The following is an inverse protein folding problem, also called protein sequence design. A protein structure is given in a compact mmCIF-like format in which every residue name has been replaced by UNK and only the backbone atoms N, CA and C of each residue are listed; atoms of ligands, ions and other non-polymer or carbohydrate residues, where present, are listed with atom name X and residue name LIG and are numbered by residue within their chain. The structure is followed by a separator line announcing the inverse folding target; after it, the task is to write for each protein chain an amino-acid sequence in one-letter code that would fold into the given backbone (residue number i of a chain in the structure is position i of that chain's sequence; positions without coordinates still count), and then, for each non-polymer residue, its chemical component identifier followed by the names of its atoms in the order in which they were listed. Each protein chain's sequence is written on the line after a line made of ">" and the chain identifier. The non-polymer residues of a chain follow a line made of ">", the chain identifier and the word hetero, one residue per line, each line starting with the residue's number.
data_IF_490149855075
#
_entry.id   IF_490149855075
#
_cell.length_a   1.000
_cell.length_b   1.000
_cell.length_c   1.000
_cell.angle_alpha   90.00
_cell.angle_beta   90.00
_cell.angle_gamma   90.00
#
_symmetry.space_group_name_H-M   'P 1'
#
loop_
_entity.id
_entity.type
_entity.pdbx_description
1 polymer ?
#
# COMPACT_ATOMS: atom_id res chain seq x y z
N UNK A 1 -14.32 -11.72 2.64
CA UNK A 1 -15.34 -10.60 2.99
C UNK A 1 -16.42 -11.09 3.31
N UNK A 2 -17.28 -11.49 4.48
CA UNK A 2 -18.46 -11.91 4.41
C UNK A 2 -19.35 -10.80 4.00
N UNK A 3 -20.59 -11.07 3.69
CA UNK A 3 -21.47 -10.27 3.15
C UNK A 3 -21.86 -9.76 4.32
N UNK A 4 -22.10 -8.30 4.44
CA UNK A 4 -22.79 -7.38 5.62
C UNK A 4 -23.77 -7.55 5.72
N UNK A 5 -24.25 -8.12 7.00
CA UNK A 5 -25.32 -8.32 7.04
C UNK A 5 -26.62 -7.33 7.08
N UNK A 6 -27.81 -7.28 6.95
CA UNK A 6 -29.00 -6.92 6.63
C UNK A 6 -29.17 -5.07 7.87
N UNK A 7 -28.88 -5.69 8.40
CA UNK A 7 -28.27 -4.27 9.76
C UNK A 7 -26.95 -3.72 9.36
N UNK A 8 -26.14 -4.12 8.93
CA UNK A 8 -24.82 -3.02 8.83
C UNK A 8 -24.85 -2.27 7.33
N UNK A 9 -25.84 -2.62 6.59
CA UNK A 9 -26.50 -2.17 5.53
C UNK A 9 -27.70 -1.00 5.42
N UNK A 10 -28.30 -1.38 6.40
CA UNK A 10 -29.47 -0.03 7.07
C UNK A 10 -29.07 0.99 7.92
N UNK A 11 -27.55 0.60 8.32
CA UNK A 11 -26.76 1.67 9.23
C UNK A 11 -26.17 2.48 8.07
N UNK A 12 -25.43 2.10 7.19
CA UNK A 12 -24.83 2.53 5.93
C UNK A 12 -25.61 3.15 4.89
N UNK A 13 -26.78 2.62 5.16
CA UNK A 13 -28.19 3.58 4.01
C UNK A 13 -28.45 4.78 4.97
N UNK A 14 -28.22 4.56 6.20
CA UNK A 14 -29.16 5.93 6.94
C UNK A 14 -27.56 7.05 7.32
N UNK A 15 -26.73 6.55 7.14
CA UNK A 15 -25.63 7.58 7.06
C UNK A 15 -25.42 8.13 6.12
N UNK A 16 -25.96 7.83 4.79
CA UNK A 16 -25.63 8.04 3.37
C UNK A 16 -26.65 9.61 3.34
N UNK A 17 -27.85 8.99 3.43
CA UNK A 17 -29.13 9.94 3.87
C UNK A 17 -28.95 11.25 4.79
N UNK A 18 -28.18 10.47 6.00
CA UNK A 18 -27.83 12.04 6.64
C UNK A 18 -26.68 13.03 6.55
N UNK A 19 -26.05 12.53 5.67
CA UNK A 19 -24.43 13.53 5.22
C UNK A 19 -25.66 14.11 3.48
N UNK A 20 -26.42 13.11 3.04
CA UNK A 20 -27.04 13.59 1.81
C UNK A 20 -28.02 14.98 2.24
N UNK A 21 -28.94 14.71 2.82
CA UNK A 21 -29.78 15.67 3.83
C UNK A 21 -29.05 16.75 3.75
N UNK A 22 -27.74 16.68 5.06
CA UNK A 22 -27.53 17.80 5.76
C UNK A 22 -26.43 18.75 4.41
N UNK A 23 -26.16 17.75 3.32
CA UNK A 23 -25.29 18.50 2.28
C UNK A 23 -26.21 19.14 1.02
N UNK A 24 -27.64 18.83 0.96
CA UNK A 24 -28.64 19.29 0.12
C UNK A 24 -28.52 20.69 0.76
N UNK A 25 -29.38 20.43 2.05
CA UNK A 25 -29.57 21.92 3.04
C UNK A 25 -28.83 23.08 3.11
N UNK A 26 -27.34 22.89 3.37
CA UNK A 26 -26.28 23.82 3.26
C UNK A 26 -26.42 24.53 1.76
N UNK A 27 -26.08 23.48 0.84
CA UNK A 27 -26.39 23.96 -0.76
C UNK A 27 -27.86 24.63 -0.99
N UNK A 28 -28.74 24.32 -0.57
CA UNK A 28 -30.08 25.33 -0.77
C UNK A 28 -29.81 26.74 0.23
N UNK A 29 -29.60 26.80 1.53
CA UNK A 29 -30.06 27.24 2.33
C UNK A 29 -29.24 28.58 2.12
N UNK A 30 -27.85 28.84 1.19
CA UNK A 30 -26.95 29.90 1.05
C UNK A 30 -27.17 30.94 -0.31
N UNK A 31 -28.62 30.65 -1.41
CA UNK A 31 -28.83 31.31 -2.12
C UNK A 31 -28.47 31.14 -3.34
N UNK A 32 -29.23 30.77 -4.59
CA UNK A 32 -28.15 30.98 -5.56
C UNK A 32 -27.68 32.12 -6.19
N UNK A 33 -26.96 32.89 -6.59
CA UNK A 33 -25.94 33.93 -7.18
C UNK A 33 -25.40 33.28 -8.50
N UNK A 34 -25.69 34.12 -9.33
CA UNK A 34 -25.24 33.81 -10.60
C UNK A 34 -23.60 34.50 -10.64
N UNK A 35 -23.25 33.56 -11.59
CA UNK A 35 -21.92 34.57 -11.53
C UNK A 35 -21.78 35.47 -12.53
N UNK A 36 -21.80 37.07 -12.14
CA UNK A 36 -22.75 37.97 -12.96
C UNK A 36 -20.88 38.79 -13.55
N UNK A 37 -20.93 38.86 -14.76
CA UNK A 37 -19.72 39.12 -16.18
C UNK A 37 -18.75 40.15 -15.56
N UNK A 38 -18.91 40.74 -14.05
CA UNK A 38 -17.88 41.39 -13.63
C UNK A 38 -17.32 41.35 -12.61
N UNK A 39 -17.68 40.11 -11.97
CA UNK A 39 -16.58 39.41 -10.88
C UNK A 39 -15.84 38.66 -11.00
N UNK A 40 -14.59 38.80 -10.36
CA UNK A 40 -13.60 37.58 -10.21
C UNK A 40 -14.16 36.45 -10.45
N UNK A 41 -15.67 35.99 -10.02
CA UNK A 41 -16.49 34.74 -9.80
C UNK A 41 -16.96 34.59 -11.18
N UNK A 42 -16.39 34.65 -12.44
CA UNK A 42 -17.31 34.27 -13.66
C UNK A 42 -17.03 32.27 -14.15
N UNK A 43 -17.33 32.43 -14.88
CA UNK A 43 -18.01 30.94 -14.98
C UNK A 43 -16.77 30.16 -15.54
N UNK A 44 -15.74 30.48 -16.57
CA UNK A 44 -14.44 30.67 -16.96
C UNK A 44 -13.59 30.09 -15.87
N UNK A 45 -13.90 30.72 -14.30
CA UNK A 45 -13.00 30.02 -13.26
C UNK A 45 -13.78 28.88 -12.63
N UNK A 46 -15.32 29.20 -12.63
CA UNK A 46 -15.78 28.35 -11.93
C UNK A 46 -15.32 26.73 -12.24
N UNK A 47 -15.46 26.71 -14.01
CA UNK A 47 -14.63 25.43 -14.94
C UNK A 47 -13.89 25.13 -14.47
N UNK A 48 -12.63 26.06 -14.67
CA UNK A 48 -11.23 25.86 -14.72
C UNK A 48 -10.98 24.85 -13.37
N UNK A 49 -11.60 25.85 -12.53
CA UNK A 49 -11.54 25.06 -10.75
C UNK A 49 -11.72 23.80 -10.72
N UNK A 50 -13.08 23.57 -11.63
CA UNK A 50 -13.84 22.10 -11.23
C UNK A 50 -12.87 20.89 -12.05
N UNK A 51 -12.51 21.71 -13.25
CA UNK A 51 -11.19 20.95 -14.19
C UNK A 51 -10.37 20.39 -13.74
N UNK A 52 -9.41 21.29 -12.59
CA UNK A 52 -8.49 21.21 -12.07
C UNK A 52 -8.65 20.32 -10.58
N UNK A 53 -9.74 20.43 -10.04
CA UNK A 53 -9.79 19.74 -8.88
C UNK A 53 -10.04 18.22 -9.52
N UNK A 54 -10.72 17.77 -10.65
CA UNK A 54 -11.09 16.42 -11.27
C UNK A 54 -9.68 15.73 -11.52
N UNK A 55 -8.67 17.18 -12.14
CA UNK A 55 -7.08 16.31 -12.68
C UNK A 55 -6.58 15.97 -10.81
N UNK A 56 -6.48 16.50 -10.13
CA UNK A 56 -6.34 16.61 -8.41
C UNK A 56 -6.43 15.67 -8.06
N UNK A 57 -7.68 14.87 -8.06
CA UNK A 57 -8.45 14.06 -7.76
C UNK A 57 -8.22 12.55 -8.47
N UNK A 58 -8.05 12.59 -9.78
CA UNK A 58 -7.38 11.88 -10.59
C UNK A 58 -5.89 10.85 -10.16
N UNK A 59 -5.37 12.14 -9.79
CA UNK A 59 -3.60 12.27 -9.70
C UNK A 59 -3.12 11.45 -8.08
N UNK A 60 -4.11 10.74 -7.96
CA UNK A 60 -4.09 9.87 -6.58
C UNK A 60 -2.86 9.23 -6.70
N UNK A 61 -2.06 10.50 -4.93
CA UNK A 61 -0.36 10.08 -4.99
C UNK A 61 -0.95 8.85 -4.09
N UNK A 62 -0.92 8.31 -4.14
CA UNK A 62 -0.59 6.76 -2.53
C UNK A 62 0.41 7.19 -2.09
N UNK A 63 0.84 7.58 -0.70
CA UNK A 63 1.79 7.50 -0.33
C UNK A 63 1.63 6.86 0.93
N UNK A 64 3.05 6.10 0.46
CA UNK A 64 3.58 4.71 1.04
C UNK A 64 3.61 4.65 2.60
N UNK A 65 3.25 6.00 2.96
CA UNK A 65 3.48 5.56 4.34
C UNK A 65 2.57 5.33 5.65
N UNK A 66 1.19 4.93 4.70
CA UNK A 66 0.22 4.18 5.92
C UNK A 66 -0.87 3.60 4.72
N UNK A 67 -0.47 3.13 3.73
CA UNK A 67 -1.48 2.56 3.07
C UNK A 67 -2.63 3.40 2.65
N UNK A 68 -3.04 4.53 3.07
CA UNK A 68 -4.07 5.46 2.87
C UNK A 68 -3.80 6.37 1.59
N UNK A 69 -4.17 6.52 0.86
CA UNK A 69 -4.46 7.08 -0.12
C UNK A 69 -5.25 8.65 -0.06
N UNK A 70 -4.27 9.82 -0.33
CA UNK A 70 -4.90 11.48 0.28
C UNK A 70 -4.73 11.86 -1.30
N UNK A 71 -5.82 12.30 -1.92
CA UNK A 71 -5.88 13.28 -2.75
C UNK A 71 -6.05 14.79 -2.61
N UNK A 72 -4.98 15.25 -3.58
CA UNK A 72 -4.38 16.77 -4.07
C UNK A 72 -5.57 17.52 -4.10
N UNK A 73 -6.83 17.11 -4.19
CA UNK A 73 -8.11 17.82 -5.05
C UNK A 73 -8.55 19.07 -3.97
N UNK A 74 -8.06 18.70 -2.13
CA UNK A 74 -8.45 19.31 -1.19
C UNK A 74 -8.13 20.90 -1.69
N UNK A 75 -7.28 21.14 -2.11
CA UNK A 75 -6.47 22.32 -2.52
C UNK A 75 -7.03 23.25 -3.23
N UNK A 76 -7.73 22.88 -4.36
CA UNK A 76 -8.83 23.92 -5.20
C UNK A 76 -9.51 23.62 -4.16
N UNK A 77 -10.32 23.14 -3.74
CA UNK A 77 -11.41 23.17 -2.90
C UNK A 77 -11.82 23.96 -1.61
N UNK A 78 -10.51 23.93 -1.26
CA UNK A 78 -10.41 25.05 -0.15
C UNK A 78 -9.95 26.79 -0.80
N UNK A 79 -8.98 26.90 -1.93
CA UNK A 79 -9.14 27.87 -2.75
C UNK A 79 -10.47 28.10 -3.29
N UNK A 80 -11.52 27.33 -4.15
CA UNK A 80 -12.20 27.90 -4.20
C UNK A 80 -13.56 28.35 -3.10
N UNK A 81 -13.57 27.72 -2.05
CA UNK A 81 -14.50 29.33 -1.27
C UNK A 81 -13.66 30.24 -0.52
N UNK A 82 -12.41 30.52 -0.96
CA UNK A 82 -11.86 31.93 -0.83
C UNK A 82 -11.99 32.59 -1.93
N UNK A 83 -12.41 32.15 -2.83
CA UNK A 83 -12.31 32.88 -4.28
C UNK A 83 -14.05 32.81 -5.00
N UNK A 84 -14.85 32.03 -4.58
CA UNK A 84 -16.40 31.90 -5.23
C UNK A 84 -17.29 31.85 -4.26
N UNK A 85 -18.11 32.85 -4.26
CA UNK A 85 -19.93 32.77 -3.84
C UNK A 85 -20.20 31.31 -3.34
N UNK A 86 -20.66 30.70 -2.08
CA UNK A 86 -21.78 29.88 -2.14
C UNK A 86 -23.00 30.03 -3.13
N UNK A 87 -23.27 29.01 -3.54
CA UNK A 87 -22.46 27.26 -3.43
C UNK A 87 -21.79 26.69 -4.29
N UNK A 88 -21.33 27.21 -4.84
CA UNK A 88 -20.37 27.14 -5.92
C UNK A 88 -18.27 25.97 -5.76
N UNK A 89 -18.38 26.36 -4.52
CA UNK A 89 -17.27 25.49 -3.76
C UNK A 89 -17.87 24.33 -3.25
N UNK A 90 -18.44 24.22 -3.11
CA UNK A 90 -19.95 22.63 -2.94
C UNK A 90 -20.08 22.13 -3.88
N UNK A 91 -20.54 22.53 -4.96
CA UNK A 91 -20.64 22.47 -6.80
C UNK A 91 -19.39 21.48 -7.32
N UNK A 92 -18.66 22.52 -7.08
CA UNK A 92 -16.80 21.78 -7.56
C UNK A 92 -16.88 20.46 -7.11
N UNK A 93 -16.96 20.26 -5.36
CA UNK A 93 -16.44 19.14 -4.43
C UNK A 93 -16.95 18.03 -4.81
N UNK A 94 -18.34 18.80 -5.13
CA UNK A 94 -19.55 17.58 -5.67
C UNK A 94 -19.43 16.73 -6.91
N UNK A 95 -19.07 17.66 -7.83
CA UNK A 95 -19.14 16.86 -9.34
C UNK A 95 -17.89 17.08 -9.43
N UNK A 96 -16.86 17.01 -8.58
CA UNK A 96 -15.41 15.85 -8.66
C UNK A 96 -15.45 14.84 -8.00
N UNK A 97 -16.32 14.83 -7.28
CA UNK A 97 -16.24 13.03 -6.01
C UNK A 97 -17.23 12.32 -7.46
N UNK A 98 -18.56 13.15 -8.27
CA UNK A 98 -19.21 12.39 -8.92
C UNK A 98 -18.53 11.74 -10.47
N UNK A 99 -18.20 12.81 -10.87
CA UNK A 99 -16.88 12.33 -12.20
C UNK A 99 -15.69 11.59 -11.69
N UNK A 100 -15.07 11.78 -10.95
CA UNK A 100 -14.28 10.60 -10.63
C UNK A 100 -14.02 9.46 -9.79
N UNK A 101 -15.37 9.28 -9.05
CA UNK A 101 -15.58 8.17 -8.85
C UNK A 101 -16.69 7.18 -9.75
N UNK A 102 -17.54 7.71 -10.69
CA UNK A 102 -18.25 7.43 -11.37
C UNK A 102 -17.64 6.73 -12.70
N UNK A 103 -16.83 7.53 -13.27
CA UNK A 103 -16.05 7.06 -14.42
C UNK A 103 -14.60 7.22 -14.64
N UNK A 104 -14.08 7.15 -13.05
CA UNK A 104 -12.30 6.61 -13.13
C UNK A 104 -12.41 5.68 -12.14
N UNK A 105 -12.83 5.83 -11.11
CA UNK A 105 -12.74 4.85 -10.18
C UNK A 105 -13.60 3.66 -10.15
N UNK A 106 -15.19 4.03 -11.18
CA UNK A 106 -15.79 3.14 -11.22
C UNK A 106 -16.52 2.84 -9.41
N UNK A 107 -16.94 3.47 -8.74
CA UNK A 107 -16.98 2.52 -7.40
C UNK A 107 -19.02 2.27 -7.53
N UNK A 108 -19.27 1.52 -6.60
CA UNK A 108 -20.56 1.37 -6.69
C UNK A 108 -21.45 2.33 -5.81
N UNK A 109 -22.23 2.73 -6.79
CA UNK A 109 -23.17 3.73 -6.64
C UNK A 109 -23.47 3.70 -5.06
N UNK A 110 -23.84 3.24 -4.22
CA UNK A 110 -24.12 4.04 -2.19
C UNK A 110 -22.57 4.79 -2.08
N UNK A 111 -21.42 4.27 -2.74
CA UNK A 111 -20.09 5.13 -2.47
C UNK A 111 -19.87 6.49 -3.45
N UNK A 112 -20.28 6.33 -4.09
CA UNK A 112 -20.35 7.38 -5.18
C UNK A 112 -21.64 8.74 -4.74
N UNK A 113 -22.59 8.74 -4.13
CA UNK A 113 -24.21 9.01 -3.58
C UNK A 113 -22.82 9.96 -2.54
N UNK A 114 -22.33 8.69 -1.19
CA UNK A 114 -22.01 8.51 0.28
C UNK A 114 -20.41 10.13 -0.12
N UNK A 115 -19.50 9.93 -1.03
CA UNK A 115 -18.07 10.87 -1.47
C UNK A 115 -18.97 11.99 -2.04
N UNK A 116 -19.82 12.04 -3.39
CA UNK A 116 -20.30 13.45 -3.28
C UNK A 116 -20.63 13.92 -2.44
N UNK A 117 -21.93 13.59 -1.63
CA UNK A 117 -22.63 14.33 -0.31
C UNK A 117 -21.30 14.96 0.68
N UNK A 118 -20.83 13.92 0.94
CA UNK A 118 -19.57 13.82 1.89
C UNK A 118 -18.50 15.19 1.43
N UNK A 119 -18.12 15.29 0.13
CA UNK A 119 -17.51 16.61 0.56
C UNK A 119 -18.00 17.50 -0.30
N UNK A 120 -19.37 17.78 -0.23
CA UNK A 120 -20.39 18.87 -0.50
C UNK A 120 -20.21 19.62 0.93
N UNK A 121 -20.52 18.14 1.92
CA UNK A 121 -20.98 18.74 3.64
C UNK A 121 -19.41 19.12 3.61
N UNK A 122 -18.10 18.81 3.88
CA UNK A 122 -16.90 19.08 4.33
C UNK A 122 -16.57 20.29 4.02
N UNK A 123 -16.85 20.83 2.18
CA UNK A 123 -16.51 22.11 2.37
C UNK A 123 -17.79 22.87 2.49
N UNK A 124 -19.19 23.38 2.53
CA UNK A 124 -20.33 23.55 2.79
C UNK A 124 -19.69 24.00 4.36
N UNK A 125 -19.57 23.26 5.01
CA UNK A 125 -19.00 23.30 6.62
C UNK A 125 -18.05 24.25 6.83
N UNK A 126 -17.30 24.03 6.19
CA UNK A 126 -16.01 24.24 6.60
C UNK A 126 -15.70 26.18 5.51
N UNK A 127 -16.72 26.21 4.77
CA UNK A 127 -16.88 27.66 4.14
C UNK A 127 -18.02 28.23 5.17
N UNK A 128 -18.72 28.18 5.69
CA UNK A 128 -19.54 28.49 7.13
C UNK A 128 -18.45 29.26 8.32
N UNK A 129 -17.93 28.02 8.54
CA UNK A 129 -16.55 28.46 9.47
C UNK A 129 -15.76 29.68 8.94
N UNK A 130 -15.47 29.76 8.06
CA UNK A 130 -14.21 30.83 7.14
C UNK A 130 -14.80 32.26 7.23
N UNK A 131 -16.46 32.44 6.83
CA UNK A 131 -17.13 33.54 6.83
C UNK A 131 -17.76 33.92 8.06
N UNK A 132 -17.40 32.84 9.07
CA UNK A 132 -18.13 33.10 10.52
C UNK A 132 -16.45 33.79 11.20
N UNK A 133 -15.33 33.44 10.77
CA UNK A 133 -14.05 34.16 11.25
C UNK A 133 -13.66 35.25 10.76
N UNK A 134 -14.83 35.37 10.20
CA UNK A 134 -14.20 37.25 9.28
C UNK A 134 -13.60 36.67 7.76
N UNK A 135 -13.48 35.85 6.95
CA UNK A 135 -13.07 35.40 5.55
C UNK A 135 -13.82 35.81 4.98
N UNK A 136 -13.79 36.49 3.88
CA UNK A 136 -14.09 37.46 2.86
C UNK A 136 -13.52 36.86 1.60
N UNK A 137 -14.54 36.59 0.17
CA UNK A 137 -14.58 36.10 -0.97
C UNK A 137 -13.07 37.67 -1.06
N UNK A 138 -11.98 36.78 -1.90
CA UNK A 138 -11.21 36.95 -2.76
C UNK A 138 -11.84 38.43 -3.25
N UNK A 139 -11.27 40.22 -3.65
CA UNK A 139 -11.80 40.94 -4.77
C UNK A 139 -10.29 41.18 -5.34
N UNK A 140 -10.50 42.40 -5.53
CA UNK A 140 -9.73 42.96 -6.80
C UNK A 140 -8.09 42.97 -6.05
N UNK A 141 -8.01 42.92 -4.44
CA UNK A 141 -7.10 43.02 -3.24
C UNK A 141 -7.20 41.69 -2.48
N UNK A 142 -6.24 41.11 -2.51
CA UNK A 142 -6.24 39.83 -1.50
C UNK A 142 -6.17 40.24 -0.50
N UNK A 143 -6.41 39.66 0.47
CA UNK A 143 -6.30 40.15 2.25
C UNK A 143 -6.10 38.65 3.01
N UNK A 144 -5.26 38.37 2.93
CA UNK A 144 -5.29 36.71 4.09
C UNK A 144 -5.88 37.34 5.52
N UNK A 145 -6.88 36.76 5.62
CA UNK A 145 -7.32 36.33 7.10
C UNK A 145 -6.73 35.07 7.26
N UNK A 146 -6.00 34.88 8.57
CA UNK A 146 -4.98 33.36 8.98
C UNK A 146 -6.22 33.12 9.97
N UNK A 147 -6.53 32.89 10.67
CA UNK A 147 -7.56 32.47 11.73
C UNK A 147 -8.58 31.78 10.93
N UNK A 148 -9.45 32.67 9.69
CA UNK A 148 -10.11 32.02 9.16
C UNK A 148 -9.57 30.92 8.06
N UNK A 149 -8.56 31.42 7.45
CA UNK A 149 -7.58 30.10 6.55
C UNK A 149 -7.71 28.86 7.70
N UNK A 150 -7.36 29.21 8.84
CA UNK A 150 -6.89 28.03 9.65
C UNK A 150 -8.15 27.34 10.04
N UNK A 151 -9.62 28.07 10.64
CA UNK A 151 -10.67 27.56 10.85
C UNK A 151 -11.17 26.70 9.35
N UNK A 152 -11.39 27.34 8.53
CA UNK A 152 -11.36 26.27 6.86
C UNK A 152 -10.92 25.01 6.86
N UNK A 153 -9.77 25.14 7.22
CA UNK A 153 -8.53 23.95 6.56
C UNK A 153 -8.95 22.95 8.09
N UNK A 154 -9.35 23.26 9.25
CA UNK A 154 -9.22 22.44 10.23
C UNK A 154 -10.83 21.83 9.99
N UNK A 155 -11.77 22.07 9.77
CA UNK A 155 -13.08 22.54 9.92
C UNK A 155 -13.32 21.62 8.29
N UNK A 156 -12.31 21.53 7.65
CA UNK A 156 -12.64 20.33 6.21
C UNK A 156 -12.12 18.97 6.66
N UNK A 157 -11.26 19.35 7.25
CA UNK A 157 -9.78 17.65 7.41
C UNK A 157 -11.16 16.98 8.52
N UNK A 158 -12.01 18.06 9.54
CA UNK A 158 -12.62 17.17 10.67
C UNK A 158 -13.59 16.70 10.43
N UNK A 159 -14.78 17.27 8.98
CA UNK A 159 -15.96 16.92 8.74
C UNK A 159 -15.29 15.76 7.22
N UNK A 160 -14.40 15.93 6.67
CA UNK A 160 -13.98 15.08 5.84
C UNK A 160 -13.96 13.96 6.09
N UNK A 161 -12.65 13.87 7.28
CA UNK A 161 -11.79 12.68 7.57
C UNK A 161 -12.94 11.79 9.16
N UNK A 162 -13.49 12.45 9.70
CA UNK A 162 -15.07 11.85 10.41
C UNK A 162 -15.90 11.47 9.98
N UNK A 163 -16.55 11.83 8.75
CA UNK A 163 -17.11 11.13 7.98
C UNK A 163 -17.02 10.00 7.17
N UNK A 164 -15.39 10.10 6.83
CA UNK A 164 -14.94 8.70 6.40
C UNK A 164 -14.53 7.76 7.44
N UNK A 165 -14.29 8.19 8.37
CA UNK A 165 -14.18 6.82 9.59
C UNK A 165 -15.15 6.49 10.09
N UNK A 166 -16.22 6.92 10.01
CA UNK A 166 -17.71 6.69 10.48
C UNK A 166 -18.17 5.46 9.46
N UNK A 167 -17.80 6.15 8.70
CA UNK A 167 -18.28 5.03 7.27
C UNK A 167 -17.36 3.53 7.41
N UNK A 168 -16.37 3.97 7.50
CA UNK A 168 -15.45 2.60 7.95
C UNK A 168 -16.05 1.67 8.80
N UNK A 169 -15.98 2.54 9.91
CA UNK A 169 -16.35 2.00 11.09
C UNK A 169 -17.57 1.60 11.37
N UNK A 170 -18.40 1.77 10.72
CA UNK A 170 -19.86 0.85 10.64
C UNK A 170 -19.14 -0.54 9.35
N UNK A 171 -18.98 0.12 8.81
CA UNK A 171 -18.76 -1.19 7.50
C UNK A 171 -17.60 -2.44 8.04
N UNK A 172 -16.24 -2.19 9.06
CA UNK A 172 -15.40 -3.16 9.10
C UNK A 172 -15.66 -3.26 10.43
N UNK A 173 -16.92 -2.89 11.67
CA UNK A 173 -16.64 -3.56 13.17
C UNK A 173 -15.73 -2.95 13.98
N UNK A 174 -15.23 -2.16 13.33
CA UNK A 174 -13.93 -1.56 14.48
C UNK A 174 -14.83 -0.11 14.78
N UNK A 175 -13.89 -0.04 16.16
CA UNK A 175 -14.38 1.56 16.60
C UNK A 175 -14.28 2.41 15.58
N UNK A 176 -14.71 4.01 16.06
CA UNK A 176 -14.72 5.37 15.03
C UNK A 176 -13.60 5.55 15.52
N UNK A 177 -12.67 5.56 16.77
CA UNK A 177 -11.53 6.07 17.39
C UNK A 177 -10.64 5.57 16.64
N UNK A 178 -10.28 3.94 16.90
CA UNK A 178 -9.59 3.45 15.46
C UNK A 178 -9.56 3.56 14.34
N UNK A 179 -10.67 3.56 13.46
CA UNK A 179 -11.03 4.04 12.48
C UNK A 179 -10.37 5.52 12.33
N UNK A 180 -10.46 6.37 13.20
CA UNK A 180 -9.97 7.87 13.10
C UNK A 180 -8.35 7.79 12.68
N UNK A 181 -7.68 7.14 14.01
CA UNK A 181 -6.50 7.01 14.07
C UNK A 181 -5.72 6.18 12.47
N UNK A 182 -6.12 5.37 12.45
CA UNK A 182 -6.05 5.07 10.82
C UNK A 182 -5.61 5.52 9.41
N UNK A 183 -6.54 6.50 9.43
CA UNK A 183 -7.04 7.71 8.37
C UNK A 183 -6.67 8.82 8.70
N UNK A 184 -6.57 9.51 9.86
CA UNK A 184 -5.97 10.89 10.24
C UNK A 184 -4.40 10.80 10.49
N UNK A 185 -3.73 9.46 11.32
CA UNK A 185 -2.70 9.67 11.62
C UNK A 185 -1.62 9.73 10.44
N UNK A 186 -1.78 9.52 9.10
CA UNK A 186 -1.37 9.42 7.81
C UNK A 186 -1.28 10.32 7.09
N UNK A 187 -2.16 11.12 7.18
CA UNK A 187 -2.51 12.07 6.27
C UNK A 187 -2.75 13.55 7.01
N UNK A 188 -2.73 13.56 8.43
CA UNK A 188 -3.15 15.19 8.78
C UNK A 188 -1.99 16.27 8.68
N UNK A 189 -0.81 15.70 8.57
CA UNK A 189 0.54 16.53 8.50
C UNK A 189 0.41 16.90 7.11
N UNK A 190 0.41 16.23 6.57
CA UNK A 190 0.47 16.45 4.44
C UNK A 190 -0.93 17.19 4.55
N UNK A 191 -2.05 17.44 4.97
CA UNK A 191 -3.28 18.10 4.37
C UNK A 191 -2.97 19.16 4.72
N UNK A 192 -2.35 19.42 6.13
CA UNK A 192 -2.25 20.39 7.12
C UNK A 192 -1.28 21.23 6.19
N UNK A 193 -0.17 21.10 5.82
CA UNK A 193 1.03 21.57 5.06
C UNK A 193 0.92 21.68 3.27
N UNK A 194 0.05 20.48 2.93
CA UNK A 194 -0.31 21.23 1.24
C UNK A 194 -1.98 22.02 0.99
N UNK A 195 -2.24 22.45 2.28
CA UNK A 195 -3.28 23.46 2.20
C UNK A 195 -2.77 25.26 2.66
N UNK A 196 -1.40 25.35 2.51
CA UNK A 196 -0.79 26.46 1.80
C UNK A 196 -0.83 26.57 0.36
N UNK A 197 -0.17 25.97 -0.53
CA UNK A 197 -1.17 25.74 -1.43
C UNK A 197 -2.26 26.49 -1.68
N UNK A 198 -3.24 26.17 -1.36
CA UNK A 198 -4.57 26.30 -1.77
C UNK A 198 -4.35 28.37 -1.40
N UNK A 199 -3.67 29.02 -1.00
CA UNK A 199 -3.63 30.50 -0.56
C UNK A 199 -2.71 30.89 -1.72
N UNK A 200 -1.60 30.22 -2.09
CA UNK A 200 -0.91 30.69 -2.78
C UNK A 200 -1.81 30.44 -4.72
N UNK A 201 -2.52 29.63 -4.65
CA UNK A 201 -3.27 29.16 -6.15
C UNK A 201 -4.38 29.85 -5.91
N UNK A 202 -4.94 30.26 -4.98
CA UNK A 202 -5.82 31.68 -4.76
C UNK A 202 -5.32 33.28 -5.42
N UNK A 203 -3.76 33.52 -5.14
CA UNK A 203 -3.22 34.33 -4.92
C UNK A 203 -2.77 34.63 -6.93
N UNK A 204 -2.30 33.07 -7.13
CA UNK A 204 -1.71 33.15 -8.57
C UNK A 204 -2.67 33.30 -9.37
N UNK A 205 -4.10 32.95 -9.60
CA UNK A 205 -5.46 33.15 -10.01
C UNK A 205 -5.69 34.76 -9.87
N UNK A 206 -5.87 35.25 -9.31
CA UNK A 206 -6.24 36.56 -9.10
C UNK A 206 -5.29 37.58 -9.55
N UNK A 207 -4.06 37.17 -9.67
CA UNK A 207 -3.37 37.90 -10.26
C UNK A 207 -2.74 37.49 -12.45
N UNK A 208 -3.25 36.10 -12.66
CA UNK A 208 -2.78 36.00 -14.06
C UNK A 208 -4.13 35.19 -14.00
N UNK A 209 -5.14 35.15 -13.63
CA UNK A 209 -6.42 34.06 -13.99
C UNK A 209 -6.34 32.75 -14.27
N UNK A 210 -6.15 32.63 -15.44
CA UNK A 210 -5.94 30.95 -16.03
C UNK A 210 -4.55 30.89 -16.08
N UNK A 211 -3.72 31.57 -16.47
CA UNK A 211 -2.24 31.38 -16.73
C UNK A 211 -1.71 30.93 -15.02
N UNK A 212 -1.73 31.59 -14.04
CA UNK A 212 -1.69 31.56 -12.82
C UNK A 212 -1.78 30.24 -12.33
N UNK A 213 -3.22 28.79 -13.08
CA UNK A 213 -3.39 28.16 -12.47
C UNK A 213 -2.42 27.40 -13.50
N UNK A 214 -2.39 27.03 -14.73
CA UNK A 214 -1.54 27.02 -15.26
C UNK A 214 -0.08 26.71 -14.56
N UNK A 215 0.63 27.61 -14.03
CA UNK A 215 1.82 27.47 -13.64
C UNK A 215 2.05 26.78 -12.70
N UNK A 216 0.69 26.32 -11.64
CA UNK A 216 0.69 25.18 -10.54
C UNK A 216 0.43 23.96 -11.37
N UNK A 217 -0.10 23.36 -11.96
CA UNK A 217 -0.55 22.69 -12.49
C UNK A 217 0.49 22.07 -13.37
N UNK A 218 1.42 22.70 -14.13
CA UNK A 218 2.62 22.07 -14.55
C UNK A 218 3.76 21.09 -13.45
N UNK A 219 4.07 21.97 -12.10
CA UNK A 219 4.51 21.41 -11.65
C UNK A 219 3.86 20.07 -10.89
N UNK A 220 2.75 20.14 -10.50
CA UNK A 220 2.15 18.99 -10.06
C UNK A 220 1.90 17.88 -11.21
N UNK A 221 1.33 17.94 -12.46
CA UNK A 221 2.00 16.64 -13.40
C UNK A 221 3.44 15.93 -13.10
N UNK A 222 4.04 17.12 -13.38
CA UNK A 222 5.83 16.29 -13.47
C UNK A 222 5.93 16.03 -11.99
N UNK A 223 5.30 15.94 -10.95
CA UNK A 223 5.50 14.94 -9.79
C UNK A 223 5.20 13.97 -9.98
N UNK A 224 3.81 14.08 -9.68
CA UNK A 224 2.53 13.14 -10.54
C UNK A 224 3.76 12.20 -11.69
N UNK A 225 3.98 12.52 -12.81
CA UNK A 225 4.71 11.86 -13.82
C UNK A 225 5.96 10.87 -12.90
N UNK A 226 6.75 11.90 -12.21
CA UNK A 226 7.86 11.40 -11.57
C UNK A 226 7.27 10.24 -10.47
N UNK A 227 6.37 10.38 -9.77
CA UNK A 227 5.93 9.52 -9.07
C UNK A 227 5.43 8.11 -9.66
N UNK A 228 4.96 7.95 -10.60
CA UNK A 228 3.81 7.30 -11.44
C UNK A 228 5.13 6.24 -11.83
N UNK A 229 6.58 7.32 -12.75
CA UNK A 229 7.77 6.63 -13.14
C UNK A 229 8.56 5.51 -12.11
N UNK A 230 8.63 6.51 -10.58
CA UNK A 230 9.08 5.63 -9.91
C UNK A 230 8.44 4.30 -8.97
N UNK A 231 7.15 4.48 -9.26
CA UNK A 231 6.64 2.78 -8.87
C UNK A 231 6.21 2.10 -9.92
N UNK A 232 7.05 2.55 -11.82
CA UNK A 232 6.80 1.48 -12.31
C UNK A 232 8.49 0.95 -12.40
N UNK A 233 9.51 1.25 -12.07
CA UNK A 233 10.55 1.14 -12.09
C UNK A 233 10.75 0.48 -10.53
N UNK A 234 9.91 0.32 -9.84
CA UNK A 234 10.14 -0.71 -8.33
C UNK A 234 9.59 -1.79 -9.00
N UNK A 235 8.25 -1.73 -10.32
CA UNK A 235 7.52 -2.99 -10.51
C UNK A 235 8.30 -3.42 -11.42
N UNK A 236 8.91 -2.68 -12.32
CA UNK A 236 10.12 -3.67 -13.24
C UNK A 236 11.48 -4.21 -12.05
N UNK A 237 11.55 -3.43 -11.35
CA UNK A 237 12.55 -4.07 -10.68
C UNK A 237 12.66 -5.64 -9.92
N UNK A 238 11.44 -5.60 -9.18
CA UNK A 238 10.60 -6.60 -8.28
C UNK A 238 10.19 -7.93 -9.52
N UNK A 239 9.86 -7.51 -10.69
CA UNK A 239 9.12 -8.37 -11.71
C UNK A 239 10.89 -9.23 -12.32
N UNK A 240 12.14 -8.30 -12.25
CA UNK A 240 13.43 -8.69 -12.84
C UNK A 240 14.04 -10.35 -11.73
N UNK A 241 13.53 -9.22 -9.96
CA UNK A 241 13.94 -10.40 -9.70
C UNK A 241 13.76 -11.79 -9.53
N UNK A 242 12.40 -11.30 -9.33
CA UNK A 242 10.93 -12.63 -9.11
C UNK A 242 11.72 -13.51 -10.68
N UNK A 243 12.00 -12.92 -12.25
CA UNK A 243 12.15 -14.18 -13.35
C UNK A 243 14.14 -14.08 -13.07
N UNK A 244 14.78 -13.42 -12.70
CA UNK A 244 16.12 -14.18 -11.99
C UNK A 244 15.90 -15.09 -10.95
N UNK A 245 15.16 -15.33 -10.21
CA UNK A 245 14.49 -16.36 -9.42
C UNK A 245 14.39 -17.60 -9.92
N UNK A 246 13.60 -17.26 -10.81
CA UNK A 246 12.85 -18.38 -11.68
C UNK A 246 13.51 -19.23 -12.64
N UNK A 247 14.36 -18.31 -13.15
CA UNK A 247 15.47 -18.67 -13.79
C UNK A 247 16.42 -19.78 -13.56
N UNK A 248 17.13 -19.49 -11.96
CA UNK A 248 17.35 -20.42 -11.29
C UNK A 248 16.96 -21.46 -11.03
N UNK A 249 15.78 -21.44 -10.19
CA UNK A 249 14.97 -22.43 -9.85
C UNK A 249 14.38 -23.35 -10.76
N UNK A 250 15.13 -23.03 -12.21
CA UNK A 250 14.65 -23.74 -12.95
C UNK A 250 15.73 -25.19 -13.57
N UNK A 251 17.11 -24.83 -12.95
CA UNK A 251 17.58 -25.44 -12.77
C UNK A 251 17.86 -26.66 -11.81
N UNK A 252 16.88 -26.45 -10.74
CA UNK A 252 16.98 -27.27 -9.95
C UNK A 252 15.39 -28.11 -9.61
N UNK A 253 14.81 -29.01 -10.00
CA UNK A 253 13.67 -29.73 -10.13
C UNK A 253 12.81 -29.38 -9.14
N UNK A 254 13.35 -29.48 -8.24
CA UNK A 254 12.81 -29.22 -6.77
C UNK A 254 12.44 -27.94 -5.73
N UNK A 255 12.79 -26.31 -6.47
CA UNK A 255 12.59 -25.45 -6.04
C UNK A 255 11.82 -24.63 -6.36
N UNK A 256 10.86 -25.17 -7.65
CA UNK A 256 10.32 -23.99 -8.46
C UNK A 256 9.50 -23.62 -7.08
N UNK A 257 9.19 -22.18 -6.95
CA UNK A 257 8.76 -21.31 -6.67
C UNK A 257 8.82 -21.18 -5.06
N UNK A 258 9.58 -21.93 -4.56
CA UNK A 258 10.37 -21.85 -3.59
C UNK A 258 10.63 -20.68 -2.81
N UNK A 259 11.96 -20.06 -3.44
CA UNK A 259 12.22 -18.55 -2.70
C UNK A 259 10.74 -17.42 -2.89
N UNK A 260 9.95 -18.04 -3.36
CA UNK A 260 9.00 -16.91 -3.58
C UNK A 260 8.27 -17.18 -1.94
N UNK A 261 8.00 -18.47 -1.86
CA UNK A 261 7.22 -19.05 -0.51
C UNK A 261 8.05 -18.61 1.11
N UNK A 262 9.61 -19.14 0.99
CA UNK A 262 10.55 -18.42 2.03
C UNK A 262 10.73 -17.15 1.97
N UNK A 263 10.23 -16.43 1.18
CA UNK A 263 9.96 -14.48 0.83
C UNK A 263 8.43 -14.10 2.06
N UNK A 264 7.90 -14.99 1.63
CA UNK A 264 6.38 -14.62 1.99
C UNK A 264 6.20 -15.19 3.52
N UNK A 265 6.51 -16.04 4.03
CA UNK A 265 7.00 -16.85 5.21
C UNK A 265 7.70 -15.45 6.09
N UNK A 266 8.90 -15.37 5.73
CA UNK A 266 10.35 -14.67 6.43
C UNK A 266 9.10 -12.90 6.65
N UNK A 267 8.36 -12.50 5.49
CA UNK A 267 7.94 -11.58 5.48
C UNK A 267 6.72 -11.35 6.67
N UNK A 268 5.96 -12.48 6.93
CA UNK A 268 5.28 -13.13 7.85
C UNK A 268 5.50 -12.84 8.85
N UNK A 269 6.80 -13.34 9.06
CA UNK A 269 7.61 -13.52 10.71
C UNK A 269 8.11 -11.98 11.00
N UNK A 270 8.65 -11.19 10.04
CA UNK A 270 8.90 -9.94 10.27
C UNK A 270 8.31 -8.93 10.59
N UNK A 271 6.71 -8.98 10.32
CA UNK A 271 5.96 -7.90 10.39
C UNK A 271 4.93 -8.70 12.11
N UNK A 272 4.78 -9.90 12.15
CA UNK A 272 4.59 -10.16 13.49
C UNK A 272 5.57 -9.51 14.69
N UNK A 273 6.82 -9.45 14.40
CA UNK A 273 7.68 -9.18 15.24
C UNK A 273 7.50 -7.59 15.44
N UNK A 274 7.01 -6.90 14.64
CA UNK A 274 6.71 -5.60 14.11
C UNK A 274 7.59 -4.88 13.69
N UNK A 275 8.39 -5.20 13.24
CA UNK A 275 9.69 -4.52 12.65
C UNK A 275 9.50 -3.74 11.43
N UNK A 276 9.80 -2.12 11.62
CA UNK A 276 10.01 -1.26 10.35
C UNK A 276 10.07 -1.72 8.86
N UNK A 277 9.34 -1.05 8.43
CA UNK A 277 8.94 -1.36 6.72
C UNK A 277 10.25 -1.87 5.91
N UNK A 278 11.02 -1.14 6.16
CA UNK A 278 12.42 -0.77 5.60
C UNK A 278 13.33 -2.54 5.86
N UNK A 279 13.40 -2.66 6.66
CA UNK A 279 13.38 -3.79 7.74
C UNK A 279 13.15 -5.17 7.27
N UNK A 280 11.53 -5.03 6.80
CA UNK A 280 10.82 -5.93 6.47
C UNK A 280 10.83 -6.51 5.22
N UNK A 281 11.37 -5.22 4.18
CA UNK A 281 11.52 -5.79 2.69
C UNK A 281 13.11 -6.04 2.72
N UNK A 282 14.27 -5.54 3.36
CA UNK A 282 15.03 -5.98 3.13
C UNK A 282 15.01 -7.80 3.43
N UNK A 283 14.59 -8.03 4.68
CA UNK A 283 14.04 -9.05 4.70
C UNK A 283 13.73 -10.36 4.14
N UNK A 284 12.89 -9.73 3.34
CA UNK A 284 12.04 -10.22 2.55
C UNK A 284 12.86 -10.52 0.86
N UNK A 285 13.68 -9.42 0.16
CA UNK A 285 14.83 -9.25 -0.48
C UNK A 285 15.78 -10.36 -0.39
N UNK A 286 16.40 -10.59 0.85
CA UNK A 286 17.54 -11.54 1.44
C UNK A 286 16.69 -13.00 1.38
N UNK A 287 15.67 -12.99 1.34
CA UNK A 287 14.94 -14.00 1.21
C UNK A 287 14.82 -14.71 0.00
N UNK A 288 14.09 -14.22 -0.89
CA UNK A 288 13.82 -14.49 -1.89
C UNK A 288 15.57 -14.59 -2.74
N UNK A 289 16.67 -14.04 -2.36
CA UNK A 289 18.03 -14.31 -2.63
C UNK A 289 19.24 -15.39 -2.10
N UNK A 290 18.44 -15.63 -0.93
CA UNK A 290 19.26 -16.57 -0.04
C UNK A 290 19.76 -17.76 -1.16
N UNK A 291 19.56 -18.13 -1.80
CA UNK A 291 20.17 -19.34 -2.60
C UNK A 291 20.51 -19.30 -3.93
N UNK A 292 20.37 -17.86 -4.52
CA UNK A 292 21.23 -17.20 -6.01
C UNK A 292 22.26 -17.71 -5.78
N UNK A 293 23.29 -17.96 -5.38
CA UNK A 293 24.35 -18.88 -5.61
C UNK A 293 24.54 -19.79 -5.98
N UNK A 294 23.62 -20.50 -6.01
CA UNK A 294 23.63 -22.16 -6.71
C UNK A 294 23.12 -21.71 -7.82
N UNK A 295 23.42 -20.83 -8.70
CA UNK A 295 23.50 -20.41 -10.21
C UNK A 295 25.13 -20.97 -10.78
N UNK A 296 25.80 -20.73 -9.60
CA UNK A 296 27.34 -21.56 -10.50
C UNK A 296 27.63 -22.65 -10.64
N UNK A 297 28.03 -22.64 -11.50
CA UNK A 297 28.23 -24.24 -12.58
C UNK A 297 29.41 -25.18 -11.03
N UNK A 298 29.89 -24.70 -10.39
CA UNK A 298 30.19 -25.67 -9.47
C UNK A 298 29.13 -26.70 -8.79
N UNK A 299 27.58 -25.96 -8.55
CA UNK A 299 26.62 -26.76 -7.55
C UNK A 299 25.98 -27.72 -8.57
N UNK A 300 25.67 -27.44 -10.44
CA UNK A 300 25.12 -28.04 -11.20
C UNK A 300 25.19 -29.50 -10.77
N UNK A 301 26.17 -30.35 -10.72
CA UNK A 301 26.08 -31.53 -10.25
C UNK A 301 25.55 -31.40 -9.37
N UNK A 302 26.03 -31.16 -8.08
CA UNK A 302 25.09 -31.96 -6.74
C UNK A 302 23.90 -31.44 -6.68
N UNK A 303 23.55 -30.68 -7.26
CA UNK A 303 21.61 -30.21 -7.50
C UNK A 303 20.81 -31.32 -8.10
N UNK A 304 21.70 -31.79 -9.28
CA UNK A 304 20.79 -33.00 -9.87
C UNK A 304 21.29 -34.77 -9.23
N UNK A 305 22.11 -34.54 -8.20
CA UNK A 305 22.78 -36.02 -7.71
C UNK A 305 22.36 -37.05 -6.96
N UNK A 306 21.23 -37.51 -7.77
CA UNK A 306 20.40 -38.61 -7.16
C UNK A 306 21.18 -39.28 -5.48
N UNK A 307 20.73 -39.10 -4.50
CA UNK A 307 21.09 -39.60 -3.26
C UNK A 307 21.67 -38.91 -2.52
N UNK A 308 22.68 -39.43 -1.32
CA UNK A 308 23.08 -38.53 -0.24
C UNK A 308 24.69 -37.60 -1.34
N UNK A 309 24.99 -36.62 -0.23
CA UNK A 309 26.03 -36.01 -1.02
C UNK A 309 27.22 -36.85 0.01
N UNK A 310 28.22 -37.03 -0.79
CA UNK A 310 29.87 -37.24 -0.20
C UNK A 310 30.34 -36.28 0.86
N UNK A 311 31.06 -36.17 2.08
CA UNK A 311 31.62 -35.32 2.68
C UNK A 311 32.39 -33.62 1.73
N UNK A 312 33.01 -34.33 0.86
CA UNK A 312 33.15 -33.11 -0.20
C UNK A 312 32.64 -32.37 -0.76
N UNK A 313 31.63 -33.12 -1.50
CA UNK A 313 30.19 -32.42 -2.08
C UNK A 313 29.69 -31.84 -1.23
N UNK A 314 29.29 -32.19 0.52
CA UNK A 314 28.62 -31.44 1.31
C UNK A 314 29.21 -30.26 1.85
N UNK A 315 30.98 -30.11 2.25
CA UNK A 315 31.53 -28.98 1.98
C UNK A 315 31.32 -28.05 0.78
N UNK A 316 31.40 -28.66 -0.30
CA UNK A 316 31.30 -27.92 -1.44
C UNK A 316 29.94 -26.79 -1.04
N UNK A 317 28.48 -27.73 -1.48
CA UNK A 317 27.26 -27.18 -0.90
C UNK A 317 27.30 -26.19 -0.03
N UNK A 318 28.32 -26.06 1.01
CA UNK A 318 27.90 -25.31 2.38
C UNK A 318 28.45 -23.92 1.50
N UNK A 319 29.25 -23.81 0.49
CA UNK A 319 29.73 -22.74 -0.01
C UNK A 319 28.86 -21.54 -0.54
N UNK A 320 27.63 -22.27 -0.96
CA UNK A 320 26.32 -21.41 -1.52
C UNK A 320 25.71 -20.39 -0.69
N UNK A 321 25.71 -20.25 0.35
CA UNK A 321 25.45 -18.80 1.02
C UNK A 321 26.57 -17.66 0.79
N UNK A 322 27.33 -17.98 1.34
CA UNK A 322 28.85 -17.19 0.82
C UNK A 322 28.95 -16.53 -1.12
N UNK A 323 28.57 -17.53 -2.03
CA UNK A 323 28.36 -17.17 -2.95
C UNK A 323 26.83 -16.31 -3.25
N UNK A 324 25.80 -16.67 -2.67
CA UNK A 324 24.46 -15.75 -2.44
C UNK A 324 25.04 -14.48 -2.45
N UNK A 325 25.86 -14.28 -1.22
CA UNK A 325 25.72 -13.16 -0.44
C UNK A 325 26.42 -12.49 -1.56
N UNK A 326 28.05 -12.95 -1.96
CA UNK A 326 28.69 -12.08 -2.82
C UNK A 326 27.69 -11.44 -4.38
N UNK A 327 27.04 -12.41 -5.07
CA UNK A 327 26.44 -12.06 -5.77
C UNK A 327 25.47 -10.97 -5.39
N UNK A 328 24.82 -11.34 -4.44
CA UNK A 328 23.76 -10.29 -3.74
C UNK A 328 24.47 -8.84 -3.98
N UNK A 329 25.55 -8.87 -3.53
CA UNK A 329 26.56 -7.34 -2.89
C UNK A 329 26.85 -6.61 -3.57
N UNK A 330 26.36 -6.91 -5.65
CA UNK A 330 26.79 -6.54 -6.60
C UNK A 330 25.58 -5.56 -6.78
N UNK A 331 24.54 -5.61 -5.84
CA UNK A 331 23.36 -4.42 -5.68
C UNK A 331 23.59 -3.75 -4.69
N UNK A 332 24.66 -2.17 -4.89
CA UNK A 332 25.09 -1.45 -4.11
C UNK A 332 23.67 -1.61 -2.43
N UNK A 333 22.52 -1.61 -3.14
CA UNK A 333 21.55 -1.85 -2.39
C UNK A 333 21.55 -2.82 -1.18
N UNK A 334 21.41 -3.54 -1.74
CA UNK A 334 21.85 -5.03 -0.59
C UNK A 334 23.16 -5.01 -0.06
N UNK A 335 24.10 -3.92 0.15
CA UNK A 335 24.94 -4.50 1.05
C UNK A 335 25.15 -4.06 2.30
N UNK A 336 25.66 -4.77 3.00
CA UNK A 336 25.35 -4.89 4.59
C UNK A 336 24.08 -5.63 4.90
N UNK A 337 23.24 -5.58 5.26
CA UNK A 337 21.83 -5.79 6.11
C UNK A 337 21.57 -7.24 5.13
N UNK A 338 21.07 -7.14 3.95
CA UNK A 338 20.91 -8.34 3.41
C UNK A 338 21.89 -8.64 2.87
N UNK A 339 23.00 -8.70 2.60
CA UNK A 339 23.96 -9.51 2.27
C UNK A 339 25.05 -10.52 3.69
N UNK A 340 24.37 -9.54 4.66
CA UNK A 340 24.55 -10.86 5.74
C UNK A 340 23.53 -11.78 6.07
N UNK A 341 22.30 -11.29 6.04
CA UNK A 341 20.82 -12.29 6.40
C UNK A 341 21.87 -13.48 5.32
N UNK A 342 21.74 -13.03 3.84
CA UNK A 342 21.82 -14.37 2.99
C UNK A 342 23.32 -15.32 3.61
N UNK A 343 24.25 -14.47 3.55
CA UNK A 343 25.80 -14.96 4.21
C UNK A 343 25.08 -16.07 5.32
N UNK A 344 24.57 -15.89 6.30
CA UNK A 344 24.35 -16.58 7.58
C UNK A 344 23.33 -17.32 7.51
N UNK A 345 22.54 -17.34 6.46
CA UNK A 345 21.08 -18.17 6.62
C UNK A 345 21.34 -19.66 6.81
N UNK A 346 22.47 -20.04 7.13
CA UNK A 346 22.19 -21.66 7.40
C UNK A 346 23.56 -21.55 8.70
N UNK A 347 23.37 -20.48 9.26
CA UNK A 347 23.77 -20.89 10.90
C UNK A 347 23.12 -20.99 12.03
N UNK A 348 23.18 -22.21 12.88
CA UNK A 348 22.69 -22.86 14.09
C UNK A 348 22.49 -22.22 15.15
N UNK A 349 21.05 -21.80 15.70
CA UNK A 349 21.64 -20.80 16.86
C UNK A 349 22.53 -21.40 18.38
N UNK A 350 22.76 -22.78 17.76
CA UNK A 350 23.68 -23.26 18.49
C UNK A 350 25.76 -22.94 18.29
N UNK A 351 25.40 -22.64 17.29
CA UNK A 351 27.00 -22.58 16.22
C UNK A 351 27.60 -23.27 15.83
N UNK A 352 26.28 -24.16 15.73
CA UNK A 352 27.38 -25.87 15.01
C UNK A 352 26.60 -25.38 13.55
N UNK A 353 26.52 -24.35 12.85
CA UNK A 353 25.87 -23.99 11.36
C UNK A 353 26.79 -23.67 10.89
N UNK A 354 27.33 -22.90 10.15
CA UNK A 354 28.10 -22.72 8.52
C UNK A 354 27.50 -21.19 7.79
N UNK A 355 28.34 -20.60 7.28
CA UNK A 355 29.74 -20.88 7.14
C UNK A 355 30.58 -20.28 8.00
N UNK A 356 30.60 -19.45 9.31
CA UNK A 356 31.18 -18.78 10.03
C UNK A 356 31.08 -19.24 11.85
N UNK A 357 30.14 -20.52 11.92
CA UNK A 357 29.63 -20.99 13.02
C UNK A 357 29.06 -19.32 14.45
N UNK A 358 28.73 -18.41 13.73
CA UNK A 358 27.98 -17.63 15.01
C UNK A 358 26.77 -18.70 15.40
N UNK A 359 26.84 -18.21 16.76
CA UNK A 359 25.61 -18.62 17.85
C UNK A 359 24.91 -17.34 18.46
N UNK A 360 23.61 -17.78 19.01
CA UNK A 360 22.36 -17.22 20.10
C UNK A 360 22.19 -15.56 18.96
N UNK A 361 22.72 -14.39 19.27
CA UNK A 361 21.95 -13.60 18.66
C UNK A 361 23.44 -12.95 17.97
N UNK A 362 24.29 -13.06 18.07
CA UNK A 362 25.40 -13.23 17.18
C UNK A 362 25.12 -13.54 15.50
N UNK A 363 24.67 -14.10 15.03
CA UNK A 363 23.42 -14.22 13.51
C UNK A 363 22.44 -12.85 13.99
N UNK A 364 22.84 -12.79 12.16
CA UNK A 364 22.08 -11.75 12.47
C UNK A 364 20.46 -11.92 11.95
N UNK A 365 19.76 -11.55 13.10
CA UNK A 365 17.98 -11.37 13.10
C UNK A 365 17.44 -11.69 11.66
N UNK A 366 17.90 -11.42 10.63
CA UNK A 366 17.29 -11.69 9.16
C UNK A 366 17.25 -12.96 9.03
N UNK A 367 18.56 -13.62 9.03
CA UNK A 367 19.50 -15.09 8.91
C UNK A 367 18.24 -15.86 10.07
N UNK A 368 18.09 -15.33 11.18
CA UNK A 368 17.53 -16.56 11.85
C UNK A 368 15.92 -16.56 11.39
N UNK A 369 15.18 -15.80 10.75
CA UNK A 369 14.00 -15.19 10.30
C UNK A 369 14.01 -16.42 9.29
N UNK A 370 15.14 -16.15 8.05
CA UNK A 370 15.31 -16.63 6.68
C UNK A 370 15.60 -18.23 6.73
N UNK A 371 16.22 -18.92 8.06
CA UNK A 371 16.62 -20.11 8.40
C UNK A 371 15.39 -20.86 8.70
N UNK A 372 14.49 -20.15 9.74
CA UNK A 372 12.83 -21.00 10.24
C UNK A 372 11.98 -20.45 8.19
N UNK A 373 11.96 -19.91 7.73
CA UNK A 373 11.11 -19.54 6.89
C UNK A 373 11.48 -20.98 5.76
N UNK A 374 12.52 -21.20 5.50
CA UNK A 374 13.12 -21.95 4.80
C UNK A 374 12.41 -23.08 4.86
N UNK A 375 12.79 -23.70 6.43
CA UNK A 375 12.41 -24.75 7.34
C UNK A 375 11.01 -25.05 6.76
N UNK A 376 10.27 -24.12 7.33
CA UNK A 376 8.87 -23.94 6.99
C UNK A 376 8.17 -24.92 5.30
N UNK A 377 9.08 -24.08 4.42
CA UNK A 377 8.35 -24.66 3.30
C UNK A 377 9.22 -25.52 2.83
N UNK A 378 10.35 -26.13 3.48
CA UNK A 378 11.15 -27.57 3.34
C UNK A 378 9.93 -28.51 3.73
N UNK A 379 9.33 -28.09 4.73
CA UNK A 379 8.67 -28.89 5.68
C UNK A 379 6.96 -29.40 5.18
N UNK A 380 6.60 -28.01 4.60
CA UNK A 380 5.09 -27.88 4.14
C UNK A 380 5.26 -28.17 2.79
N UNK A 381 5.97 -28.45 1.99
CA UNK A 381 6.28 -28.89 0.48
C UNK A 381 6.58 -30.42 -0.01
N UNK A 382 5.76 -30.84 -0.73
CA UNK A 382 5.59 -32.05 -1.36
C UNK A 382 6.72 -32.24 -2.16
N UNK A 383 8.32 -32.93 -1.30
CA UNK A 383 9.63 -33.72 -2.18
C UNK A 383 8.93 -35.01 -2.93
N UNK A 384 9.99 -35.18 -3.94
CA UNK A 384 10.11 -36.99 -4.32
C UNK A 384 10.08 -38.37 -3.61
N UNK A 385 10.80 -37.66 -2.37
CA UNK A 385 10.90 -38.72 -1.42
C UNK A 385 9.93 -38.44 0.04
N UNK A 386 9.45 -37.40 0.01
CA UNK A 386 8.48 -37.43 1.38
C UNK A 386 7.23 -36.05 1.22
N UNK A 387 6.31 -36.47 1.46
CA UNK A 387 4.97 -35.71 1.74
C UNK A 387 4.93 -34.25 2.84
N UNK A 388 3.95 -33.29 2.49
CA UNK A 388 4.24 -32.39 3.36
C UNK A 388 3.75 -32.96 4.46
N UNK A 389 4.12 -32.16 5.15
CA UNK A 389 3.76 -32.11 6.70
C UNK A 389 2.68 -30.97 7.25
N UNK A 390 2.09 -31.85 8.45
CA UNK A 390 0.78 -31.02 8.64
C UNK A 390 1.43 -29.72 9.04
N UNK A 391 0.57 -28.65 9.63
CA UNK A 391 1.20 -27.20 10.08
C UNK A 391 1.67 -27.74 11.74
N UNK A 392 0.79 -28.65 12.61
CA UNK A 392 1.08 -29.15 13.77
C UNK A 392 2.44 -30.28 13.69
N UNK A 393 2.39 -30.96 12.66
CA UNK A 393 4.05 -31.66 13.08
C UNK A 393 5.18 -30.61 12.43
N UNK A 394 4.98 -30.05 12.01
CA UNK A 394 6.17 -28.69 11.40
C UNK A 394 6.67 -27.90 12.62
N UNK A 395 5.45 -27.67 13.44
CA UNK A 395 5.74 -26.75 14.85
C UNK A 395 6.12 -27.97 16.27
N UNK A 396 5.64 -29.03 16.27
CA UNK A 396 6.63 -29.49 16.61
C UNK A 396 8.13 -29.86 16.01
N UNK A 397 8.28 -30.08 15.18
CA UNK A 397 9.77 -29.73 14.57
C UNK A 397 10.16 -29.12 14.57
N UNK A 398 10.02 -27.89 14.51
CA UNK A 398 10.40 -26.44 14.85
C UNK A 398 10.49 -26.44 16.64
N UNK A 399 9.73 -26.85 17.40
CA UNK A 399 10.47 -26.35 19.17
C UNK A 399 11.15 -28.07 19.30
N UNK A 400 11.27 -28.82 18.59
CA UNK A 400 12.34 -30.31 18.98
C UNK A 400 13.80 -29.27 18.85
N UNK A 401 14.36 -28.90 17.87
CA UNK A 401 15.16 -28.05 17.37
C UNK A 401 15.00 -26.64 17.68
N UNK A 402 14.14 -25.87 18.44
CA UNK A 402 14.63 -24.98 19.41
C UNK A 402 15.91 -24.63 20.10
N UNK A 403 16.27 -23.38 20.03
CA UNK A 403 17.83 -23.62 20.83
C UNK A 403 18.63 -24.52 20.15
N UNK A 404 18.72 -25.21 19.18
CA UNK A 404 19.74 -26.16 18.71
C UNK A 404 20.07 -25.04 17.06
N UNK A 405 18.89 -25.52 16.23
CA UNK A 405 19.00 -24.97 14.75
C UNK A 405 18.07 -23.57 15.08
N UNK A 406 17.06 -23.41 15.56
CA UNK A 406 16.16 -22.05 15.28
C UNK A 406 16.59 -21.30 16.77
N UNK A 407 16.22 -19.82 16.57
CA UNK A 407 15.71 -19.07 17.71
C UNK A 407 14.78 -19.12 18.38
N UNK A 408 14.75 -19.37 20.00
CA UNK A 408 13.81 -19.93 20.78
C UNK A 408 12.43 -19.13 20.58
N UNK A 409 12.58 -17.58 20.58
CA UNK A 409 11.65 -16.63 20.65
C UNK A 409 11.04 -16.48 19.43
N UNK A 410 11.97 -17.06 18.07
CA UNK A 410 11.27 -17.25 16.90
C UNK A 410 10.31 -18.26 16.70
N UNK A 411 11.01 -19.34 17.06
CA UNK A 411 9.92 -20.35 17.41
C UNK A 411 8.81 -19.86 17.97
N UNK A 412 8.67 -19.65 19.42
CA UNK A 412 7.28 -19.21 20.15
C UNK A 412 6.49 -18.42 19.43
N UNK A 413 7.49 -17.12 18.53
CA UNK A 413 6.28 -15.96 17.75
C UNK A 413 5.47 -17.01 16.32
N UNK A 414 6.16 -18.12 15.61
CA UNK A 414 6.10 -18.41 14.63
C UNK A 414 4.82 -19.71 15.21
N UNK A 415 4.74 -20.46 15.96
CA UNK A 415 3.75 -20.88 16.84
C UNK A 415 2.44 -20.45 17.02
N UNK A 416 1.99 -19.04 17.55
CA UNK A 416 1.44 -18.06 18.01
C UNK A 416 0.98 -17.61 16.51
N UNK A 417 1.59 -17.56 15.60
CA UNK A 417 0.75 -16.74 14.35
C UNK A 417 -0.33 -16.80 13.91
N UNK A 418 -1.43 -16.39 13.78
CA UNK A 418 -2.30 -16.61 13.09
C UNK A 418 -2.43 -16.24 11.19
N UNK A 419 -1.23 -15.07 10.65
CA UNK A 419 -0.82 -14.82 9.74
C UNK A 419 -0.33 -16.19 8.76
N UNK A 420 0.82 -17.21 9.73
CA UNK A 420 1.74 -18.07 9.04
C UNK A 420 0.73 -18.99 9.18
N UNK A 421 -0.02 -19.54 10.23
CA UNK A 421 -0.95 -20.46 9.69
C UNK A 421 -2.78 -20.59 8.95
N UNK A 422 -2.43 -19.11 8.30
CA UNK A 422 -3.29 -18.89 6.97
C UNK A 422 -2.29 -19.05 6.18
N UNK A 423 -1.51 -18.66 6.07
CA UNK A 423 -0.86 -18.94 4.59
C UNK A 423 -0.41 -20.38 4.53
N UNK A 424 0.18 -21.45 5.65
CA UNK A 424 0.57 -22.36 5.38
C UNK A 424 -0.46 -23.47 4.74
N UNK A 425 -2.10 -23.49 6.06
CA UNK A 425 -3.35 -23.55 5.39
C UNK A 425 -3.84 -23.64 4.32
N UNK A 426 -3.77 -22.54 3.33
CA UNK A 426 -4.23 -21.96 2.43
C UNK A 426 -3.11 -22.93 1.14
N UNK A 427 -2.01 -23.19 1.42
CA UNK A 427 -1.31 -23.85 0.72
C UNK A 427 -1.34 -25.85 0.56
N UNK A 428 -2.08 -25.77 1.98
CA UNK A 428 -2.35 -27.38 1.99
C UNK A 428 -3.50 -28.01 1.32
N UNK A 429 -4.67 -27.02 0.71
CA UNK A 429 -5.55 -27.25 0.61
C UNK A 429 -5.90 -27.45 -0.97
N UNK A 430 -5.27 -26.86 -1.77
CA UNK A 430 -4.92 -27.22 -2.91
C UNK A 430 -4.00 -27.75 -3.94
N UNK A 431 -4.29 -29.00 -3.95
CA UNK A 431 -3.36 -29.72 -4.24
C UNK A 431 -2.78 -29.51 -5.68
N UNK A 432 -2.90 -28.59 -6.14
CA UNK A 432 -2.39 -27.48 -7.32
C UNK A 432 -1.61 -26.41 -7.39
N UNK A 433 -0.42 -26.63 -7.83
CA UNK A 433 0.50 -25.43 -7.80
C UNK A 433 0.64 -24.11 -6.89
N UNK A 434 0.98 -24.40 -5.69
CA UNK A 434 1.10 -22.82 -5.24
C UNK A 434 1.29 -21.70 -5.68
N UNK A 435 1.45 -21.48 -6.98
CA UNK A 435 2.05 -20.20 -7.89
C UNK A 435 0.55 -19.51 -8.33
N UNK A 436 -0.77 -20.68 -8.36
CA UNK A 436 -1.71 -19.85 -8.63
C UNK A 436 -2.48 -19.27 -7.18
N UNK A 437 -2.27 -19.79 -5.91
CA UNK A 437 -2.81 -19.07 -4.82
C UNK A 437 -1.79 -17.73 -4.57
N UNK A 438 -1.05 -17.91 -4.54
CA UNK A 438 -0.42 -16.95 -4.53
C UNK A 438 -0.74 -15.81 -5.24
N UNK A 439 -0.63 -16.29 -6.38
CA UNK A 439 -0.94 -14.99 -7.46
C UNK A 439 -2.36 -14.40 -7.32
N UNK A 440 -3.07 -15.17 -6.81
CA UNK A 440 -4.72 -14.76 -6.40
C UNK A 440 -4.93 -14.49 -5.10
N UNK A 441 -3.68 -14.29 -4.20
CA UNK A 441 -3.58 -13.22 -2.41
C UNK A 441 -3.05 -12.44 -2.93
N UNK A 442 -2.33 -12.64 -4.06
CA UNK A 442 -1.33 -11.03 -3.96
C UNK A 442 -2.35 -9.96 -4.85
N UNK A 443 -2.90 -10.35 -5.97
CA UNK A 443 -4.05 -9.82 -6.54
C UNK A 443 -4.64 -9.35 -5.64
N UNK A 444 -5.31 -10.08 -4.65
CA UNK A 444 -6.41 -9.60 -3.28
C UNK A 444 -5.53 -8.90 -2.56
N UNK A 445 -4.64 -8.88 -2.03
CA UNK A 445 -3.80 -7.94 -0.78
C UNK A 445 -3.62 -6.40 -1.31
N UNK A 446 -3.27 -6.53 -2.82
CA UNK A 446 -2.62 -5.20 -3.43
C UNK A 446 -3.82 -4.23 -4.32
N UNK A 447 -5.23 -4.56 -3.05
CA UNK A 447 -6.61 -3.28 -4.10
C UNK A 447 -6.49 -3.65 -5.41
N UNK A 448 -7.28 -2.75 -6.31
CA UNK A 448 -8.13 -3.11 -7.59
C UNK A 448 -7.70 -3.12 -8.62
N UNK A 449 -6.63 -3.75 -9.28
CA UNK A 449 -6.66 -3.67 -10.22
C UNK A 449 -6.78 -5.10 -11.09
N UNK A 450 -8.06 -5.46 -11.95
CA UNK A 450 -8.72 -6.52 -12.44
C UNK A 450 -7.92 -6.13 -14.04
N UNK A 451 -6.88 -6.45 -14.09
CA UNK A 451 -6.66 -7.06 -15.71
C UNK A 451 -7.37 -7.86 -16.74
N UNK A 452 -8.55 -7.25 -17.13
CA UNK A 452 -9.18 -7.58 -17.79
C UNK A 452 -8.58 -8.72 -19.19
N UNK A 453 -8.49 -10.14 -19.23
CA UNK A 453 -8.43 -10.69 -20.13
C UNK A 453 -8.60 -10.23 -21.67
N UNK A 454 -8.02 -9.95 -22.36
CA UNK A 454 -8.69 -10.33 -23.89
C UNK A 454 -8.99 -11.64 -24.37
N UNK A 455 -10.16 -11.44 -24.67
CA UNK A 455 -10.77 -12.94 -25.44
C UNK A 455 -10.02 -12.89 -26.43
N UNK A 456 -9.51 -14.32 -26.84
CA UNK A 456 -8.95 -14.88 -28.20
C UNK A 456 -10.01 -15.04 -29.02
N UNK A 457 -9.54 -14.10 -30.26
CA UNK A 457 -10.46 -14.18 -31.14
C UNK A 457 -11.17 -16.02 -31.75
N UNK A 458 -12.29 -15.69 -32.00
CA UNK A 458 -12.76 -17.37 -32.38
C UNK A 458 -12.44 -17.31 -34.05
N UNK A 459 -11.42 -18.90 -33.67
CA UNK A 459 -11.46 -19.28 -35.56
C UNK A 459 -12.27 -19.49 -36.54
N UNK A 460 -12.59 -18.43 -37.15
CA UNK A 460 -13.22 -18.69 -38.52
C UNK A 460 -12.93 -20.27 -39.13
N UNK A 461 -13.65 -20.46 -38.95
CA UNK A 461 -14.06 -21.88 -40.01
C UNK A 461 -14.15 -21.67 -41.86
#
# INVERSE_FOLDING_TARGET
>A
MTEPRTRDKLRIYGLVAVVTVAAAYLFAANGWTLPSGSSTANWNGIVAFAALAILCDTSFLRMSFANVGSSVAFVPFIASVMLFQHPWPMAISGLTAFVVDTFVRKKPPIRIWFNTAQYMLAVGVAAEVYYALGGSIAGTRFSFNAPAFIGLVVTYFLVNSGSVALAVAISSRVSVREAWHRIAAGTLLYDLLASSLAVLLTYLYLKSQLVGLAVLVVPLFFVRHMHQMNLQLERVNRELLELMVKAIEARDPYTSGHSLRVSEYARSIARDLDLSAKLVDHITSAAILHDVGKIYEEFAPLLRKEGKLTPDERMLMQRHPARSAELAATIAEFRGPVELAIRHHHENYDGSGYPEGLAGERIPLAARIIMIADTLDAMTTDRPYRKALTYERTLDELRKFSGKQFDPALVELVAQSANLRRLLGATADQGGSPVHALGAWVARSSGPWRVRKESAPAKVS
#
